data_IF_431272420962
#
_entry.id   IF_431272420962
#
_cell.length_a   1.000
_cell.length_b   1.000
_cell.length_c   1.000
_cell.angle_alpha   90.00
_cell.angle_beta   90.00
_cell.angle_gamma   90.00
#
_symmetry.space_group_name_H-M   'P 1'
#
loop_
_entity.id
_entity.type
_entity.pdbx_description
1 polymer ?
#
# COMPACT_ATOMS: atom_id res chain seq x y z
N UNK A 1 -0.21 15.31 -8.09
CA UNK A 1 0.34 15.26 -6.12
C UNK A 1 -0.39 14.47 -5.79
N UNK A 2 -1.31 13.41 -6.49
CA UNK A 2 -1.83 12.31 -5.52
C UNK A 2 -1.23 11.03 -5.62
N UNK A 3 -0.28 10.24 -6.82
CA UNK A 3 0.51 9.19 -7.13
C UNK A 3 1.88 9.06 -5.84
N UNK A 4 1.86 10.52 -4.89
CA UNK A 4 3.14 9.91 -3.65
C UNK A 4 2.80 9.32 -2.80
N UNK A 5 1.38 9.38 -2.26
CA UNK A 5 0.82 8.69 -1.10
C UNK A 5 0.66 7.02 -1.06
N UNK A 6 0.63 6.53 -2.71
CA UNK A 6 0.80 5.19 -2.46
C UNK A 6 1.59 4.25 -1.92
N UNK A 7 3.18 4.64 -2.44
CA UNK A 7 4.46 4.70 -2.04
C UNK A 7 4.62 4.35 -0.86
N UNK A 8 4.12 5.37 0.00
CA UNK A 8 3.96 5.37 1.49
C UNK A 8 4.20 4.33 2.03
N UNK A 9 3.05 3.10 1.32
CA UNK A 9 2.51 2.06 1.91
C UNK A 9 3.70 0.32 0.99
N UNK A 10 4.54 0.99 -0.03
CA UNK A 10 5.51 -0.29 -0.56
C UNK A 10 6.42 -0.19 -0.49
N UNK A 11 7.11 1.16 -0.73
CA UNK A 11 8.44 1.53 -1.24
C UNK A 11 9.63 1.06 0.46
N UNK A 12 8.89 1.19 1.80
CA UNK A 12 9.65 1.16 2.96
C UNK A 12 10.45 -0.39 2.75
N UNK A 13 9.27 -1.08 2.11
CA UNK A 13 9.58 -2.70 2.32
C UNK A 13 10.38 -3.28 1.06
N UNK A 14 10.12 -2.47 -0.57
CA UNK A 14 10.87 -2.73 -1.73
C UNK A 14 11.83 -2.70 -1.17
N UNK A 15 12.41 -1.04 -0.67
CA UNK A 15 13.39 -0.97 -0.54
C UNK A 15 14.33 -1.65 0.18
N UNK A 16 14.06 -2.03 1.51
CA UNK A 16 15.01 -3.33 2.14
C UNK A 16 13.74 -4.13 2.75
N UNK A 17 13.44 -5.51 1.95
CA UNK A 17 13.08 -6.49 2.42
C UNK A 17 12.44 -7.42 3.52
N UNK A 18 14.49 -7.15 4.68
CA UNK A 18 14.28 -7.55 5.27
C UNK A 18 14.33 -6.85 6.53
N UNK A 19 13.81 -5.65 6.09
CA UNK A 19 12.64 -5.01 7.57
C UNK A 19 11.34 -4.34 7.35
N UNK A 20 10.77 -5.17 7.12
CA UNK A 20 8.76 -5.30 7.12
C UNK A 20 8.59 -4.11 8.26
N UNK A 21 8.30 -3.08 7.61
CA UNK A 21 7.25 -1.81 7.96
C UNK A 21 5.95 -1.40 7.28
N UNK A 22 6.00 -2.10 5.78
CA UNK A 22 4.94 -1.51 4.49
C UNK A 22 3.45 -2.32 5.37
N UNK A 23 4.27 -3.72 5.11
CA UNK A 23 3.32 -4.84 5.63
C UNK A 23 3.01 -5.13 6.51
N UNK A 24 3.05 -4.80 7.98
CA UNK A 24 2.76 -4.79 9.19
C UNK A 24 1.53 -4.58 9.34
N UNK A 25 0.32 -5.35 9.73
CA UNK A 25 -0.91 -4.96 9.76
C UNK A 25 -1.47 -3.61 10.53
N UNK A 26 -0.78 -3.67 11.95
CA UNK A 26 -1.02 -2.10 12.88
C UNK A 26 0.18 -1.10 12.71
N UNK A 27 0.97 -1.02 11.88
CA UNK A 27 2.17 -0.10 11.22
C UNK A 27 1.42 0.58 10.07
N UNK A 28 0.66 -0.62 9.24
CA UNK A 28 -0.15 -0.03 7.86
C UNK A 28 -1.34 0.89 8.02
N UNK A 29 -2.17 0.56 9.04
CA UNK A 29 -3.74 0.82 10.04
C UNK A 29 -3.11 2.35 10.73
N UNK A 30 -2.09 2.06 11.28
CA UNK A 30 -1.63 3.77 12.09
C UNK A 30 -1.22 4.41 11.13
N UNK A 31 -0.31 4.25 10.27
CA UNK A 31 0.14 4.87 8.85
C UNK A 31 -1.20 5.44 8.91
N UNK A 32 -2.27 4.67 7.74
CA UNK A 32 -3.43 5.61 6.65
C UNK A 32 -3.77 6.06 7.44
N UNK A 33 -4.19 6.59 8.73
CA UNK A 33 -4.70 7.27 9.75
C UNK A 33 -3.95 8.83 9.64
N UNK A 34 -2.56 8.35 9.34
CA UNK A 34 -1.55 9.61 9.65
C UNK A 34 -1.56 10.46 8.39
N UNK A 35 -1.44 9.90 6.94
CA UNK A 35 -1.50 10.05 5.97
C UNK A 35 -2.56 10.55 5.40
N UNK A 36 -4.11 9.97 5.74
CA UNK A 36 -5.34 10.31 5.75
C UNK A 36 -5.65 11.87 5.82
N UNK A 37 -5.10 11.68 7.34
CA UNK A 37 -4.94 12.98 7.83
C UNK A 37 -4.00 14.40 7.30
N UNK A 38 -3.06 13.70 7.45
CA UNK A 38 -1.95 14.83 6.78
C UNK A 38 -2.27 15.57 5.11
N UNK A 39 -2.86 14.76 4.72
CA UNK A 39 -3.48 14.84 3.09
C UNK A 39 -4.86 15.42 2.97
N UNK A 40 -5.48 15.31 4.07
CA UNK A 40 -7.08 16.48 3.89
C UNK A 40 -7.84 15.34 2.98
N UNK A 41 -7.65 13.76 3.54
CA UNK A 41 -8.09 12.74 2.47
C UNK A 41 -8.81 11.94 3.03
N UNK A 42 -10.54 11.75 2.56
CA UNK A 42 -11.41 10.52 3.64
C UNK A 42 -10.65 9.10 3.42
N UNK A 43 -10.93 8.39 4.35
CA UNK A 43 -9.70 7.17 4.80
C UNK A 43 -10.13 6.34 3.66
N UNK A 44 -11.43 5.93 3.11
CA UNK A 44 -11.71 4.85 2.27
C UNK A 44 -11.08 5.13 1.09
N UNK A 45 -11.32 6.98 0.67
CA UNK A 45 -10.78 6.86 -0.60
C UNK A 45 -9.13 6.91 -1.14
N UNK A 46 -8.51 7.26 0.00
CA UNK A 46 -7.03 6.27 0.26
C UNK A 46 -6.98 5.09 0.34
N UNK A 47 -7.62 4.37 0.85
CA UNK A 47 -7.56 2.81 0.61
C UNK A 47 -7.72 2.49 -0.75
N UNK A 48 -9.06 2.63 -1.47
CA UNK A 48 -9.64 2.14 -2.74
C UNK A 48 -8.27 3.12 -3.83
N UNK A 49 -7.32 4.10 -3.62
CA UNK A 49 -6.61 3.98 -4.53
C UNK A 49 -5.45 3.41 -4.25
N UNK A 50 -4.80 2.98 -2.46
CA UNK A 50 -3.86 2.19 -2.41
C UNK A 50 -3.98 1.02 -3.20
N UNK A 51 -4.93 0.18 -3.14
CA UNK A 51 -5.54 -1.09 -3.55
C UNK A 51 -5.53 -1.35 -5.32
N UNK A 52 -6.05 0.08 -5.34
CA UNK A 52 -5.58 -0.01 -7.09
C UNK A 52 -4.21 0.11 -7.47
N UNK A 53 -3.52 0.69 -6.46
CA UNK A 53 -2.18 1.18 -7.27
C UNK A 53 -1.11 0.02 -7.11
N UNK A 54 -1.65 -1.22 -5.59
CA UNK A 54 -0.82 -2.00 -5.84
C UNK A 54 -1.48 -3.04 -6.53
N UNK A 55 -2.65 -3.08 -6.95
CA UNK A 55 -2.96 -3.97 -7.55
C UNK A 55 -2.50 -3.65 -9.21
N UNK A 56 -2.11 -3.07 -9.68
CA UNK A 56 -1.64 -1.96 -10.73
C UNK A 56 0.14 -2.19 -10.97
N UNK A 57 1.10 -1.65 -9.69
CA UNK A 57 2.41 -2.19 -9.12
C UNK A 57 2.43 -3.65 -9.35
N UNK A 58 1.61 -4.56 -8.52
CA UNK A 58 1.90 -6.11 -8.91
C UNK A 58 1.81 -6.69 -10.31
N UNK A 59 0.79 -5.85 -11.05
CA UNK A 59 0.88 -6.39 -12.67
C UNK A 59 2.55 -6.24 -13.14
N UNK A 60 2.98 -5.03 -13.02
CA UNK A 60 4.14 -4.95 -13.58
C UNK A 60 5.16 -5.84 -13.13
N UNK A 61 5.40 -6.22 -11.75
CA UNK A 61 6.45 -6.60 -10.78
C UNK A 61 5.97 -8.23 -11.73
N UNK A 62 4.74 -8.82 -11.85
CA UNK A 62 4.24 -10.01 -13.09
C UNK A 62 4.80 -10.12 -14.05
N UNK A 63 4.76 -8.77 -15.01
CA UNK A 63 5.03 -8.64 -16.59
C UNK A 63 6.84 -8.85 -16.60
N UNK A 64 7.48 -7.79 -15.53
CA UNK A 64 8.53 -8.27 -15.72
C UNK A 64 9.61 -9.56 -15.28
N UNK A 65 8.57 -10.32 -14.17
CA UNK A 65 9.25 -11.76 -13.69
C UNK A 65 9.83 -11.73 -12.63
N UNK A 66 9.60 -10.23 -12.01
CA UNK A 66 9.89 -10.46 -10.79
C UNK A 66 8.65 -10.22 -9.53
N UNK A 67 8.78 -10.72 -8.26
CA UNK A 67 8.04 -11.22 -6.99
C UNK A 67 7.13 -9.71 -6.78
N UNK A 68 6.04 -9.76 -6.94
CA UNK A 68 4.76 -8.61 -6.36
C UNK A 68 4.10 -9.26 -4.80
N UNK A 69 4.88 -9.75 -3.91
CA UNK A 69 4.33 -10.04 -2.73
C UNK A 69 4.25 -8.84 -1.77
N UNK A 70 4.87 -8.20 -1.85
CA UNK A 70 4.70 -6.90 -0.83
C UNK A 70 3.85 -6.02 -1.47
N UNK A 71 3.82 -5.59 -2.55
CA UNK A 71 2.21 -4.94 -3.44
C UNK A 71 1.23 -5.84 -3.21
N UNK A 72 1.17 -7.14 -3.63
CA UNK A 72 -0.41 -8.29 -2.72
C UNK A 72 -0.23 -7.88 -1.43
N UNK A 73 0.77 -7.77 -0.47
CA UNK A 73 0.57 -7.98 0.62
C UNK A 73 -0.30 -6.41 1.33
N UNK A 74 0.06 -5.97 0.68
CA UNK A 74 -0.59 -4.39 0.58
C UNK A 74 -1.91 -3.95 0.12
N UNK A 75 -1.98 -4.83 -0.96
CA UNK A 75 -3.56 -4.82 -1.30
C UNK A 75 -4.67 -6.04 -0.66
N UNK A 76 -3.60 -6.62 0.08
CA UNK A 76 -4.98 -7.78 0.80
C UNK A 76 -4.87 -6.91 2.35
N UNK A 77 -4.22 -5.65 2.71
CA UNK A 77 -4.42 -5.09 4.12
C UNK A 77 -5.60 -3.95 3.74
N UNK A 78 -5.35 -3.36 2.25
CA UNK A 78 -5.78 -2.11 2.12
C UNK A 78 -7.75 -2.89 1.82
N UNK A 79 -7.50 -4.24 1.07
CA UNK A 79 -9.16 -4.78 1.24
C UNK A 79 -9.83 -5.21 2.23
N UNK A 80 -8.78 -5.94 3.25
CA UNK A 80 -9.51 -5.71 4.70
C UNK A 80 -9.85 -4.48 5.71
N UNK A 81 -9.25 -3.33 5.32
CA UNK A 81 -10.07 -2.38 5.79
C UNK A 81 -10.93 -1.93 5.02
N UNK A 82 -11.34 -2.19 3.60
CA UNK A 82 -12.50 -1.42 3.16
C UNK A 82 -13.25 -2.51 3.35
N UNK A 83 -13.39 -3.71 3.77
CA UNK A 83 -14.42 -4.67 4.50
C UNK A 83 -14.65 -5.67 3.40
N UNK A 84 -13.58 -6.08 2.21
CA UNK A 84 -13.85 -6.88 0.59
C UNK A 84 -12.98 -7.77 0.90
#
# INVERSE_FOLDING_TARGET
MRRRFANLFTNPDLADPTRPVATEPGRFARRLEIVAHAAGLERTRLLRWILAWTGLSAAWFLGDGDSPDIDLRVAELSAAELGC
#
